data_IF_431290599627
#
_entry.id   IF_431290599627
#
_cell.length_a   1.000
_cell.length_b   1.000
_cell.length_c   1.000
_cell.angle_alpha   90.00
_cell.angle_beta   90.00
_cell.angle_gamma   90.00
#
_symmetry.space_group_name_H-M   'P 1'
#
loop_
_entity.id
_entity.type
_entity.pdbx_description
1 polymer ?
#
# COMPACT_ATOMS: atom_id res chain seq x y z
N UNK A 1 -0.02 14.57 9.21
CA UNK A 1 0.75 13.47 9.50
C UNK A 1 0.88 11.95 9.44
N UNK A 2 -0.51 11.55 9.25
CA UNK A 2 -0.20 9.64 9.51
C UNK A 2 0.58 9.22 8.47
N UNK A 3 -0.42 10.23 7.41
CA UNK A 3 0.86 9.59 5.68
C UNK A 3 1.75 9.48 5.32
N UNK A 4 2.39 11.11 6.08
CA UNK A 4 3.56 11.71 5.71
C UNK A 4 4.40 10.73 6.29
N UNK A 5 4.79 9.95 7.67
CA UNK A 5 4.83 9.55 8.51
C UNK A 5 5.21 8.11 8.07
N UNK A 6 3.97 7.84 7.23
CA UNK A 6 4.10 6.08 6.88
C UNK A 6 5.36 6.17 5.92
N UNK A 7 4.74 7.33 4.82
CA UNK A 7 5.98 7.23 3.76
C UNK A 7 7.29 7.31 4.07
N UNK A 8 7.58 8.47 5.02
CA UNK A 8 9.09 8.55 5.44
C UNK A 8 9.46 7.09 6.23
N UNK A 9 9.05 6.17 6.38
CA UNK A 9 9.67 4.77 6.75
C UNK A 9 9.23 4.28 5.92
N UNK A 10 8.17 4.11 4.86
CA UNK A 10 8.79 3.13 3.72
C UNK A 10 10.03 3.50 2.87
N UNK A 11 10.27 4.74 2.43
CA UNK A 11 11.18 5.20 1.62
C UNK A 11 12.37 5.00 2.04
N UNK A 12 12.57 4.92 3.58
CA UNK A 12 13.81 4.16 4.43
C UNK A 12 13.98 2.77 4.15
N UNK A 13 13.27 2.13 4.14
CA UNK A 13 13.05 0.21 4.18
C UNK A 13 13.06 -0.32 3.15
N UNK A 14 11.92 0.30 2.03
CA UNK A 14 11.97 -0.43 0.67
C UNK A 14 12.44 0.27 -0.41
N UNK A 15 13.09 -0.48 -1.34
CA UNK A 15 13.50 0.20 -2.45
C UNK A 15 12.12 0.49 -3.49
N UNK A 16 11.48 -0.68 -3.49
CA UNK A 16 10.24 -0.83 -3.79
C UNK A 16 9.14 -1.39 -4.00
N UNK A 17 8.03 -1.22 -3.80
CA UNK A 17 6.69 -1.98 -3.94
C UNK A 17 5.67 -2.63 -4.82
N UNK A 18 5.39 -3.41 -4.97
CA UNK A 18 5.36 -3.91 -6.58
C UNK A 18 3.40 -4.54 -5.92
N UNK A 19 2.47 -4.08 -7.07
CA UNK A 19 1.08 -4.40 -6.42
C UNK A 19 0.86 -5.84 -7.68
N UNK A 20 0.33 -7.17 -6.93
CA UNK A 20 0.93 -8.16 -7.53
C UNK A 20 -0.54 -8.74 -8.08
N UNK A 21 -1.74 -8.08 -7.81
CA UNK A 21 -3.13 -8.41 -8.24
C UNK A 21 -3.86 -7.17 -8.41
N UNK A 22 -5.01 -7.43 -8.96
CA UNK A 22 -6.22 -5.98 -9.07
C UNK A 22 -6.49 -6.18 -7.49
N UNK A 23 -6.60 -4.96 -6.68
CA UNK A 23 -6.99 -4.92 -5.20
C UNK A 23 -8.66 -5.48 -4.95
N UNK A 24 -9.00 -5.96 -4.46
CA UNK A 24 -10.04 -5.99 -4.08
C UNK A 24 -11.02 -4.93 -3.84
N UNK A 25 -11.71 -4.47 -4.28
CA UNK A 25 -12.66 -2.89 -3.48
C UNK A 25 -13.82 -3.51 -2.64
N UNK A 26 -13.82 -2.24 -1.66
CA UNK A 26 -15.17 -2.48 -1.14
C UNK A 26 -16.35 -2.13 -1.81
N UNK A 27 -17.53 -2.94 -1.75
CA UNK A 27 -18.95 -3.08 -1.77
C UNK A 27 -19.82 -2.39 -0.98
N UNK A 28 -19.23 -0.93 -1.37
CA UNK A 28 -20.00 0.12 -0.17
C UNK A 28 -20.11 1.59 -1.42
N UNK A 29 -21.21 1.98 -1.22
CA UNK A 29 -21.84 3.16 -2.01
C UNK A 29 -21.09 4.67 -1.62
N UNK A 30 -20.61 4.76 -0.48
CA UNK A 30 -20.34 5.96 0.43
C UNK A 30 -18.54 5.80 0.55
N UNK A 31 -17.96 4.83 0.86
CA UNK A 31 -16.59 4.46 1.50
C UNK A 31 -16.03 3.70 0.02
N UNK A 32 -15.07 4.79 -0.50
CA UNK A 32 -14.29 3.59 -1.49
C UNK A 32 -12.79 3.29 -0.85
N UNK A 33 -12.82 2.29 -0.45
CA UNK A 33 -11.97 1.53 0.35
C UNK A 33 -11.30 -0.11 -0.60
N UNK A 34 -10.33 -0.44 -0.32
CA UNK A 34 -9.88 -1.78 -0.53
C UNK A 34 -9.92 -2.90 0.82
N UNK A 35 -10.46 -4.02 0.59
CA UNK A 35 -10.49 -5.20 1.28
C UNK A 35 -9.02 -5.93 1.34
N UNK A 36 -8.50 -6.13 0.18
CA UNK A 36 -7.34 -6.38 0.18
C UNK A 36 -6.60 -6.24 -0.85
N UNK A 37 -5.07 -6.07 -0.29
CA UNK A 37 -4.35 -5.57 -1.95
C UNK A 37 -3.04 -6.40 -1.45
N UNK A 38 -2.54 -7.36 -2.40
CA UNK A 38 -1.28 -8.02 -2.28
C UNK A 38 -0.09 -7.26 -2.75
N UNK A 39 0.77 -7.09 -2.25
CA UNK A 39 1.94 -6.09 -2.05
C UNK A 39 3.53 -7.33 -2.14
N UNK A 40 4.02 -6.95 -3.09
CA UNK A 40 5.75 -7.84 -3.04
C UNK A 40 6.54 -6.45 -2.55
N UNK A 41 7.10 -6.22 -1.30
CA UNK A 41 8.33 -5.29 -1.11
C UNK A 41 9.75 -6.05 -1.77
N UNK A 42 10.49 -4.69 -2.31
CA UNK A 42 11.56 -5.01 -2.01
C UNK A 42 12.66 -4.37 -1.11
N UNK A 43 13.36 -4.71 -0.23
CA UNK A 43 13.86 -4.27 0.78
C UNK A 43 14.88 -3.35 0.11
N UNK A 44 15.26 -1.94 1.09
CA UNK A 44 16.39 -1.67 0.49
C UNK A 44 18.09 -2.46 1.03
N UNK A 45 18.84 -2.65 0.22
CA UNK A 45 20.43 -3.24 0.52
C UNK A 45 20.80 -2.35 1.65
#
# INVERSE_FOLDING_TARGET
LQLQVLWEEILKRFEKIEVLEEPELLPNSFVKGYTKMMVRVVPKA
#
